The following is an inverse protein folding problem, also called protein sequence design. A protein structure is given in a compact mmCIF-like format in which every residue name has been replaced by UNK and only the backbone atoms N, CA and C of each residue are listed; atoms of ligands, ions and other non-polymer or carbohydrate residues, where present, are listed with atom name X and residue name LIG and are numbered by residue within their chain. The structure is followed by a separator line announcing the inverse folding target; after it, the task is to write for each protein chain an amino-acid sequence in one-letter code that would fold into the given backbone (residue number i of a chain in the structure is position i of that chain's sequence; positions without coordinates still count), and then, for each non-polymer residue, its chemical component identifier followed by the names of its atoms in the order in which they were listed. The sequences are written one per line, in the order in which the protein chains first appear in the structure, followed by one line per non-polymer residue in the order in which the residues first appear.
data_IF_434942588451
#
_entry.id   IF_434942588451
#
_cell.length_a   1.000
_cell.length_b   1.000
_cell.length_c   1.000
_cell.angle_alpha   90.00
_cell.angle_beta   90.00
_cell.angle_gamma   90.00
#
_symmetry.space_group_name_H-M   'P 1'
#
loop_
_entity.id
_entity.type
_entity.pdbx_description
1 polymer ?
#
# COMPACT_ATOMS: atom_id res chain seq x y z
N UNK A 1 7.11 -3.21 19.29
CA UNK A 1 6.56 -4.79 19.62
C UNK A 1 6.48 -5.77 18.53
N UNK A 2 7.30 -5.99 17.77
CA UNK A 2 7.23 -7.20 16.87
C UNK A 2 6.80 -8.46 16.74
N UNK A 3 5.67 -8.72 16.76
CA UNK A 3 4.53 -9.77 16.85
C UNK A 3 5.34 -10.56 15.44
N UNK A 4 5.63 -11.80 15.62
CA UNK A 4 6.06 -12.50 14.57
C UNK A 4 5.04 -13.45 14.44
N UNK A 5 4.12 -13.33 13.86
CA UNK A 5 3.14 -14.19 12.88
C UNK A 5 3.51 -15.32 12.41
N UNK A 6 3.78 -16.96 12.97
CA UNK A 6 4.12 -17.70 12.21
C UNK A 6 3.35 -18.24 10.93
N UNK A 7 3.55 -18.70 9.96
CA UNK A 7 2.68 -19.22 8.68
C UNK A 7 1.91 -19.92 9.58
N UNK A 8 0.65 -19.35 8.68
CA UNK A 8 -1.19 -20.26 9.26
C UNK A 8 -1.52 -19.79 10.02
N UNK A 9 -1.26 -18.53 10.52
CA UNK A 9 -2.12 -18.08 12.03
C UNK A 9 -2.59 -17.02 12.03
N UNK A 10 -4.21 -16.83 11.38
CA UNK A 10 -5.32 -16.24 11.65
C UNK A 10 -5.85 -16.23 12.85
N UNK A 11 -4.73 -15.21 13.79
CA UNK A 11 -5.33 -15.76 15.47
C UNK A 11 -6.13 -14.30 15.55
N UNK A 12 -6.74 -14.07 16.49
CA UNK A 12 -7.95 -12.93 16.98
C UNK A 12 -6.80 -12.11 17.71
N UNK A 13 -6.04 -10.78 16.88
CA UNK A 13 -5.56 -9.72 17.55
C UNK A 13 -6.57 -8.54 17.59
N UNK A 14 -6.83 -8.00 18.75
CA UNK A 14 -8.22 -7.41 18.71
C UNK A 14 -9.26 -8.09 19.03
N UNK A 15 -10.22 -8.38 19.36
CA UNK A 15 -11.48 -9.06 19.36
C UNK A 15 -12.22 -8.97 18.11
N UNK A 16 -11.71 -8.62 16.93
CA UNK A 16 -11.86 -9.07 15.53
C UNK A 16 -11.50 -10.01 15.03
N UNK A 17 -12.96 -10.71 14.72
CA UNK A 17 -12.56 -11.85 13.93
C UNK A 17 -12.55 -11.61 12.20
N UNK A 18 -11.45 -12.10 11.74
CA UNK A 18 -10.98 -12.05 10.33
C UNK A 18 -11.70 -12.33 9.37
N UNK A 19 -13.00 -11.86 8.88
CA UNK A 19 -13.88 -13.31 7.27
C UNK A 19 -12.59 -13.52 6.26
N UNK A 20 -11.39 -12.85 6.14
CA UNK A 20 -10.76 -12.70 5.10
C UNK A 20 -9.28 -12.95 5.22
N UNK A 21 -8.60 -14.31 5.45
CA UNK A 21 -7.43 -14.44 5.76
C UNK A 21 -6.96 -14.80 4.75
N UNK A 22 -6.73 -14.91 3.09
CA UNK A 22 -6.20 -15.72 2.54
C UNK A 22 -4.33 -15.60 2.13
N UNK A 23 -4.03 -16.82 2.64
CA UNK A 23 -2.30 -17.30 2.61
C UNK A 23 -1.27 -16.02 1.42
N UNK A 24 -1.88 -15.83 0.34
CA UNK A 24 -1.81 -15.37 -1.00
C UNK A 24 -1.88 -14.26 -1.23
N UNK A 25 -2.01 -13.25 -0.40
CA UNK A 25 -2.52 -11.66 0.24
C UNK A 25 -2.10 -11.20 1.12
N UNK A 26 -0.87 -10.44 1.48
CA UNK A 26 -0.71 -9.85 2.93
C UNK A 26 -2.02 -9.16 3.01
N UNK A 27 -2.45 -9.13 4.42
CA UNK A 27 -3.43 -8.54 5.22
C UNK A 27 -2.88 -7.84 5.85
N UNK A 28 -4.03 -6.67 6.30
CA UNK A 28 -3.67 -5.67 7.68
C UNK A 28 -5.25 -5.76 8.47
N UNK A 29 -4.60 -4.80 9.60
CA UNK A 29 -5.81 -4.56 10.38
C UNK A 29 -5.21 -3.24 10.71
N UNK A 30 -6.67 -1.97 10.63
CA UNK A 30 -6.59 -1.06 11.48
C UNK A 30 -7.98 -0.68 11.92
N UNK A 31 -7.82 0.21 12.78
CA UNK A 31 -9.60 0.53 13.42
C UNK A 31 -9.79 1.93 12.20
N UNK A 32 -10.88 2.17 11.93
CA UNK A 32 -11.32 3.35 11.42
C UNK A 32 -11.30 4.13 12.55
N UNK A 33 -11.04 5.21 12.02
CA UNK A 33 -10.88 6.74 12.95
C UNK A 33 -10.47 6.33 14.37
N UNK A 34 -8.99 5.31 14.52
CA UNK A 34 -8.41 4.78 15.50
C UNK A 34 -7.13 5.87 15.98
N UNK A 35 -7.19 6.79 14.92
CA UNK A 35 -5.30 7.05 15.30
C UNK A 35 -6.15 8.58 16.61
N UNK A 36 -4.91 8.43 17.23
CA UNK A 36 -5.17 9.92 18.64
C UNK A 36 -6.05 9.64 19.44
N UNK A 37 -6.26 8.12 19.97
CA UNK A 37 -7.09 7.56 21.27
C UNK A 37 -6.27 6.81 21.42
N UNK A 38 -5.76 7.64 22.70
CA UNK A 38 -4.65 7.72 23.66
C UNK A 38 -5.74 8.17 25.38
N UNK A 39 -7.06 6.86 25.39
CA UNK A 39 -7.49 7.50 26.65
C UNK A 39 -7.37 6.52 27.77
N UNK A 40 -6.85 7.02 28.91
CA UNK A 40 -6.86 6.28 30.23
C UNK A 40 -8.24 5.56 30.29
N UNK A 41 -9.05 5.86 30.11
CA UNK A 41 -10.32 4.77 30.34
C UNK A 41 -10.13 3.38 29.43
N UNK A 42 -9.79 3.45 28.24
CA UNK A 42 -9.51 2.46 27.85
C UNK A 42 -7.80 2.13 27.88
N UNK A 43 -7.44 1.78 28.56
CA UNK A 43 -5.60 1.79 29.10
C UNK A 43 -5.37 -0.08 28.64
N UNK A 44 -6.59 -0.78 28.74
CA UNK A 44 -6.50 -2.09 27.92
C UNK A 44 -6.61 -2.36 26.67
N UNK A 45 -6.94 -1.43 25.74
CA UNK A 45 -6.98 -1.48 24.66
C UNK A 45 -6.66 -0.53 23.66
N UNK A 46 -5.71 -1.27 22.75
CA UNK A 46 -4.84 -0.10 21.57
C UNK A 46 -5.80 0.12 20.61
N UNK A 47 -6.12 1.38 19.93
CA UNK A 47 -7.00 1.56 18.63
C UNK A 47 -6.64 2.21 17.71
N UNK A 48 -5.42 2.76 18.16
CA UNK A 48 -4.22 3.61 17.53
C UNK A 48 -3.22 3.14 16.79
N UNK A 49 -3.28 1.71 16.75
CA UNK A 49 -2.51 0.90 16.19
C UNK A 49 -2.98 0.07 14.45
N UNK A 50 -2.21 0.03 13.70
CA UNK A 50 -2.64 -0.73 12.17
C UNK A 50 -1.71 -1.22 11.95
N UNK A 51 -2.00 -2.97 11.45
CA UNK A 51 -0.67 -4.03 11.73
C UNK A 51 -0.60 -3.95 9.96
N UNK A 52 0.34 -4.67 9.73
CA UNK A 52 0.59 -4.70 7.70
C UNK A 52 0.99 -5.87 8.30
N UNK A 53 1.29 -6.92 7.34
CA UNK A 53 1.50 -8.30 6.94
C UNK A 53 2.67 -7.85 5.80
N UNK A 54 3.91 -7.88 5.96
CA UNK A 54 4.71 -7.72 5.06
C UNK A 54 5.33 -9.35 4.06
N UNK A 55 4.56 -9.07 2.91
CA UNK A 55 4.79 -9.76 1.80
C UNK A 55 6.39 -9.35 1.15
N UNK A 56 6.38 -10.22 0.21
CA UNK A 56 8.22 -10.37 -0.85
C UNK A 56 7.49 -9.36 -1.23
N UNK A 57 9.06 -8.08 -1.92
CA UNK A 57 8.84 -7.25 -2.53
C UNK A 57 7.97 -6.12 -1.79
N UNK A 58 7.94 -4.75 -2.48
CA UNK A 58 7.07 -3.46 -1.99
C UNK A 58 5.81 -3.78 -1.57
N UNK A 59 5.07 -5.20 -1.82
CA UNK A 59 3.60 -5.41 -1.60
C UNK A 59 3.34 -4.71 -0.02
N UNK A 60 4.01 -4.85 1.34
CA UNK A 60 3.79 -4.38 2.38
C UNK A 60 3.35 -3.13 2.24
N UNK A 61 3.91 -2.31 1.48
CA UNK A 61 4.17 -0.53 1.26
C UNK A 61 2.02 -0.50 1.15
N UNK A 62 1.73 -1.03 0.58
CA UNK A 62 0.16 -0.85 -0.07
C UNK A 62 -0.43 -1.33 1.12
N UNK A 63 -0.35 -1.93 1.84
CA UNK A 63 -1.00 -2.68 2.81
C UNK A 63 -1.07 -1.68 3.49
N UNK A 64 0.14 -1.07 4.17
CA UNK A 64 0.50 -0.38 5.26
C UNK A 64 -0.60 1.36 4.83
N UNK A 65 0.02 1.57 3.77
CA UNK A 65 -0.83 2.72 3.12
C UNK A 65 -2.68 2.59 3.27
N UNK A 66 -3.23 1.68 3.58
CA UNK A 66 -4.53 1.23 3.43
C UNK A 66 -4.71 1.14 4.92
N UNK A 67 -3.96 0.40 5.61
CA UNK A 67 -4.08 -0.07 7.09
C UNK A 67 -3.93 1.84 8.22
N UNK A 68 -3.02 2.79 7.55
CA UNK A 68 -3.01 4.10 7.81
C UNK A 68 -4.32 4.96 7.44
N UNK A 69 -4.62 4.59 6.40
CA UNK A 69 -5.47 5.08 5.75
C UNK A 69 -7.04 5.19 6.91
N UNK A 70 -7.32 3.86 7.06
CA UNK A 70 -8.28 3.47 8.44
C UNK A 70 -7.68 4.23 9.52
N UNK A 71 -6.68 4.41 9.91
CA UNK A 71 -6.75 5.02 11.43
C UNK A 71 -7.00 6.46 11.04
N UNK A 72 -6.71 7.30 10.29
CA UNK A 72 -7.10 8.54 9.50
C UNK A 72 -8.28 8.39 8.88
N UNK A 73 -9.21 8.19 9.06
CA UNK A 73 -10.69 7.71 9.02
C UNK A 73 -11.21 7.32 7.97
N UNK A 74 -10.57 6.97 6.75
CA UNK A 74 -10.92 6.26 5.49
C UNK A 74 -11.62 5.05 5.75
N UNK A 75 -12.74 4.93 5.11
CA UNK A 75 -14.04 3.49 4.91
C UNK A 75 -13.12 2.89 3.99
N UNK A 76 -13.34 1.50 3.72
CA UNK A 76 -13.36 0.84 2.39
C UNK A 76 -14.26 1.55 1.59
N UNK A 77 -14.12 1.52 0.09
CA UNK A 77 -14.46 2.32 -1.16
C UNK A 77 -16.24 1.78 -0.80
N UNK A 78 -17.57 2.09 -0.93
CA UNK A 78 -18.48 1.13 -1.12
C UNK A 78 -19.16 0.76 0.40
N UNK A 79 -18.34 1.33 1.02
CA UNK A 79 -19.22 0.88 2.62
C UNK A 79 -18.92 2.12 3.40
N UNK A 80 -19.98 2.24 4.42
CA UNK A 80 -20.29 3.01 5.02
C UNK A 80 -21.05 4.79 4.50
N UNK A 81 -19.65 5.22 4.97
CA UNK A 81 -19.32 7.05 4.90
C UNK A 81 -18.70 6.81 3.34
N UNK A 82 -18.13 5.90 3.12
CA UNK A 82 -17.73 6.16 1.19
C UNK A 82 -18.71 5.08 0.45
N UNK A 83 -19.82 4.67 0.94
CA UNK A 83 -20.64 4.45 -0.29
C UNK A 83 -21.15 4.38 -1.38
N UNK A 84 -21.26 5.80 -1.54
CA UNK A 84 -20.93 6.26 -3.17
C UNK A 84 -19.47 6.26 -3.80
N UNK A 85 -18.81 5.81 -3.31
CA UNK A 85 -17.82 5.00 -4.14
C UNK A 85 -17.47 3.96 -4.57
N UNK A 86 -17.40 3.57 -5.63
CA UNK A 86 -17.22 1.93 -6.23
C UNK A 86 -16.14 0.81 -5.45
N UNK A 87 -16.56 -0.05 -4.95
CA UNK A 87 -15.64 -1.08 -4.57
C UNK A 87 -14.72 -1.35 -5.25
N UNK A 88 -14.50 -2.00 -6.32
CA UNK A 88 -13.65 -2.07 -7.39
C UNK A 88 -13.06 -1.50 -7.91
N UNK A 89 -13.00 -0.14 -7.57
CA UNK A 89 -12.10 1.00 -8.48
C UNK A 89 -11.26 0.83 -8.56
N UNK A 90 -10.09 0.11 -7.66
CA UNK A 90 -8.74 0.12 -7.79
C UNK A 90 -7.99 0.92 -6.71
N UNK A 91 -8.53 1.67 -5.97
CA UNK A 91 -7.96 3.03 -5.09
C UNK A 91 -7.09 1.62 -4.39
N UNK A 92 -6.74 2.61 -3.32
CA UNK A 92 -6.02 1.98 -1.46
C UNK A 92 -6.71 1.41 -0.77
N UNK A 93 -7.99 2.33 -1.07
CA UNK A 93 -9.11 1.59 0.05
C UNK A 93 -10.40 0.39 -0.72
N UNK A 94 -10.18 0.37 -2.06
CA UNK A 94 -10.88 -0.76 -3.06
C UNK A 94 -10.69 -2.36 -2.61
N UNK A 95 -11.59 -2.56 -2.47
CA UNK A 95 -11.34 -4.47 -2.59
C UNK A 95 -10.46 -5.05 -3.23
N UNK A 96 -10.28 -4.08 -4.54
CA UNK A 96 -9.41 -4.90 -5.60
C UNK A 96 -7.94 -4.27 -6.20
N UNK A 97 -6.86 -4.70 -6.49
CA UNK A 97 -6.34 -3.81 -7.00
C UNK A 97 -5.95 -4.03 -8.11
N UNK A 98 -6.52 -4.00 -9.17
CA UNK A 98 -6.20 -4.59 -10.71
C UNK A 98 -5.21 -3.21 -11.45
N UNK A 99 -6.01 -2.14 -11.02
CA UNK A 99 -5.58 -0.68 -12.28
C UNK A 99 -4.57 0.03 -11.81
N UNK A 100 -3.15 -0.06 -11.98
CA UNK A 100 -2.03 0.43 -11.63
C UNK A 100 -2.04 1.87 -11.61
N UNK A 101 -2.86 2.85 -12.47
CA UNK A 101 -3.08 3.91 -12.19
C UNK A 101 -3.62 4.13 -10.77
N UNK A 102 -4.44 3.55 -10.39
CA UNK A 102 -5.19 4.22 -9.09
C UNK A 102 -4.87 3.68 -7.83
N UNK A 103 -4.16 1.97 -7.43
CA UNK A 103 -3.83 1.81 -6.63
C UNK A 103 -2.64 1.90 -5.73
N UNK A 104 -2.10 3.31 -6.40
CA UNK A 104 -1.21 4.21 -5.16
C UNK A 104 -2.20 5.65 -4.99
N UNK A 105 -3.19 5.71 -4.79
CA UNK A 105 -3.68 6.53 -4.42
C UNK A 105 -5.30 6.50 -3.93
N UNK A 106 -5.82 7.81 -3.39
CA UNK A 106 -6.99 7.63 -2.50
C UNK A 106 -8.20 7.96 -3.29
N UNK A 107 -9.19 7.45 -3.11
CA UNK A 107 -10.29 7.46 -4.13
C UNK A 107 -10.74 9.11 -3.27
N UNK A 108 -12.12 9.83 -4.23
CA UNK A 108 -12.71 11.12 -3.64
C UNK A 108 -12.75 10.78 -2.34
N UNK A 109 -14.17 9.47 -2.26
CA UNK A 109 -14.84 9.27 -0.97
C UNK A 109 -13.45 8.97 0.11
N UNK A 110 -12.47 7.98 0.00
CA UNK A 110 -11.36 7.95 1.23
C UNK A 110 -10.46 9.71 1.08
N UNK A 111 -10.11 10.11 0.56
CA UNK A 111 -10.08 11.89 0.79
C UNK A 111 -11.18 12.42 1.05
N UNK A 112 -12.50 12.11 1.10
CA UNK A 112 -13.22 13.16 2.22
C UNK A 112 -13.28 12.96 3.27
N UNK A 113 -13.39 11.55 3.58
CA UNK A 113 -13.59 10.66 4.83
C UNK A 113 -12.21 10.88 6.08
N UNK A 114 -11.09 11.22 5.22
CA UNK A 114 -9.81 11.67 6.05
C UNK A 114 -9.79 13.22 6.11
N UNK A 115 -10.10 13.92 5.57
CA UNK A 115 -10.23 15.64 5.34
C UNK A 115 -11.65 15.92 6.59
N UNK A 116 -12.45 15.12 6.71
CA UNK A 116 -13.63 15.16 7.69
C UNK A 116 -12.72 14.43 9.00
N UNK A 117 -11.99 13.73 8.92
CA UNK A 117 -11.37 13.57 10.43
C UNK A 117 -10.53 14.53 10.54
N UNK A 118 -9.62 14.81 9.68
CA UNK A 118 -8.80 16.08 9.95
C UNK A 118 -9.14 16.80 10.84
N UNK A 119 -10.05 17.35 10.19
CA UNK A 119 -11.13 18.64 10.62
C UNK A 119 -11.47 18.53 12.25
N UNK A 120 -11.85 17.51 12.42
CA UNK A 120 -12.38 17.36 14.20
C UNK A 120 -10.45 17.45 14.51
N UNK A 121 -10.60 18.97 15.19
CA UNK A 121 -9.24 19.51 15.72
C UNK A 121 -8.69 18.46 17.20
N UNK A 122 -9.94 18.53 17.64
CA UNK A 122 -9.97 17.83 19.40
C UNK A 122 -9.61 16.77 19.64
N UNK A 123 -9.93 15.74 18.02
CA UNK A 123 -9.97 14.34 17.93
C UNK A 123 -8.29 14.04 17.89
N UNK A 124 -8.06 14.46 16.40
CA UNK A 124 -6.81 14.67 15.89
C UNK A 124 -5.77 15.43 15.77
N UNK A 125 -5.49 15.94 17.43
CA UNK A 125 -4.84 16.91 17.58
C UNK A 125 -3.13 16.40 17.82
N UNK A 126 -2.91 14.81 18.11
CA UNK A 126 -1.55 14.02 17.71
C UNK A 126 -1.06 13.81 16.74
N UNK A 127 -1.94 14.24 15.91
CA UNK A 127 -1.53 14.36 13.97
C UNK A 127 -0.83 15.44 13.70
N UNK A 128 -0.88 16.59 14.48
CA UNK A 128 -0.50 17.95 14.41
C UNK A 128 0.76 18.42 15.03
N UNK A 129 1.37 17.63 15.96
CA UNK A 129 2.83 17.83 16.40
C UNK A 129 3.90 17.46 15.48
N UNK A 130 4.69 18.07 14.96
CA UNK A 130 5.59 17.92 13.95
C UNK A 130 6.89 17.28 15.44
N UNK A 131 7.22 16.14 15.52
CA UNK A 131 8.15 15.42 15.81
C UNK A 131 9.28 15.51 14.86
N UNK A 132 10.53 16.36 15.15
CA UNK A 132 11.29 16.58 13.94
C UNK A 132 12.36 15.37 14.36
N UNK A 133 11.94 13.59 14.06
CA UNK A 133 12.42 12.58 14.32
C UNK A 133 13.64 11.97 13.09
N UNK A 134 14.02 12.99 12.79
CA UNK A 134 15.09 13.05 11.81
C UNK A 134 15.61 12.14 10.89
N UNK A 135 14.12 11.59 10.18
CA UNK A 135 13.63 10.52 9.24
C UNK A 135 14.06 10.68 7.78
N UNK A 136 15.84 10.54 7.54
CA UNK A 136 15.90 10.63 6.03
C UNK A 136 15.00 9.95 5.24
N UNK A 137 14.46 10.32 4.50
CA UNK A 137 13.97 10.48 3.32
C UNK A 137 14.75 9.29 2.08
N UNK A 138 14.60 8.07 1.54
CA UNK A 138 15.86 7.77 0.66
C UNK A 138 15.38 8.67 -0.84
N UNK A 139 17.06 8.54 -1.38
CA UNK A 139 16.81 9.47 -2.36
C UNK A 139 16.18 8.67 -3.99
N UNK A 140 16.12 7.60 -3.61
CA UNK A 140 16.09 6.91 -5.10
C UNK A 140 14.67 5.59 -4.77
N UNK A 141 14.27 5.68 -5.96
CA UNK A 141 12.40 5.13 -5.72
C UNK A 141 13.22 3.50 -6.16
N UNK A 142 11.97 3.03 -4.68
CA UNK A 142 12.25 1.81 -4.87
C UNK A 142 12.37 0.46 -6.00
N UNK A 143 12.27 0.66 -7.48
CA UNK A 143 12.53 0.23 -8.54
C UNK A 143 13.72 0.38 -8.90
N UNK A 144 14.68 1.51 -8.19
CA UNK A 144 16.03 1.55 -8.42
C UNK A 144 16.90 0.47 -7.04
N UNK A 145 16.23 0.00 -6.11
CA UNK A 145 16.64 -0.47 -5.72
C UNK A 145 16.46 -1.85 -5.59
N UNK A 146 15.30 -2.15 -5.88
CA UNK A 146 15.19 -3.29 -6.90
C UNK A 146 14.85 -3.28 -8.17
N UNK A 147 16.00 -3.51 -8.95
CA UNK A 147 15.38 -3.76 -10.11
C UNK A 147 14.53 -4.54 -10.37
N UNK A 148 13.81 -5.26 -11.99
CA UNK A 148 12.90 -5.77 -11.90
C UNK A 148 13.64 -7.31 -12.11
N UNK A 149 14.69 -7.93 -12.46
CA UNK A 149 15.07 -8.98 -12.15
C UNK A 149 15.25 -9.75 -10.93
N UNK A 150 15.45 -8.53 -9.67
CA UNK A 150 15.03 -8.95 -8.51
C UNK A 150 13.59 -8.93 -7.70
N UNK A 151 12.59 -7.83 -8.64
CA UNK A 151 11.16 -8.22 -8.14
C UNK A 151 10.41 -9.51 -8.43
N UNK A 152 11.42 -9.98 -9.74
CA UNK A 152 11.24 -11.30 -10.58
C UNK A 152 11.46 -12.54 -9.46
N UNK A 153 13.09 -12.22 -9.25
CA UNK A 153 13.57 -13.23 -8.58
C UNK A 153 13.02 -13.38 -7.21
N UNK A 154 12.70 -12.44 -6.22
CA UNK A 154 11.84 -12.05 -4.73
C UNK A 154 10.53 -13.30 -5.28
N UNK A 155 9.89 -13.18 -6.07
CA UNK A 155 8.42 -13.78 -6.20
C UNK A 155 8.25 -15.09 -7.04
N UNK A 156 9.05 -14.94 -7.57
CA UNK A 156 8.78 -16.95 -8.58
C UNK A 156 10.35 -17.59 -8.83
N UNK A 157 11.29 -16.72 -7.83
CA UNK A 157 12.84 -17.28 -8.57
C UNK A 157 12.85 -17.48 -9.58
N UNK A 158 12.40 -16.59 -10.55
CA UNK A 158 12.44 -16.14 -11.73
C UNK A 158 12.96 -15.37 -12.69
N UNK A 159 12.57 -15.04 -13.95
CA UNK A 159 13.04 -13.45 -14.92
C UNK A 159 11.99 -12.69 -15.20
N UNK A 160 12.23 -11.26 -15.75
CA UNK A 160 11.27 -10.66 -16.24
C UNK A 160 10.93 -11.28 -17.86
N UNK A 161 9.70 -11.58 -17.94
CA UNK A 161 9.12 -11.32 -19.15
C UNK A 161 9.85 -10.88 -20.30
N UNK A 162 10.46 -11.01 -21.67
CA UNK A 162 11.06 -10.83 -22.72
C UNK A 162 9.98 -9.78 -23.65
N UNK A 163 8.85 -10.24 -23.55
CA UNK A 163 8.05 -9.59 -24.37
C UNK A 163 7.21 -8.63 -23.75
N UNK A 164 7.10 -8.48 -22.80
CA UNK A 164 6.19 -7.09 -22.05
C UNK A 164 6.68 -5.64 -22.30
N UNK A 165 5.64 -4.80 -23.19
CA UNK A 165 5.99 -3.32 -23.89
C UNK A 165 6.05 -2.90 -22.43
N UNK A 166 6.78 -1.63 -23.09
CA UNK A 166 7.42 -0.46 -22.05
C UNK A 166 5.98 -0.25 -20.84
N UNK A 167 5.09 -0.34 -21.68
CA UNK A 167 3.71 0.77 -20.59
C UNK A 167 2.98 -1.11 -19.69
N UNK A 168 3.30 -2.37 -20.27
CA UNK A 168 2.60 -3.17 -20.06
C UNK A 168 3.09 -3.73 -18.42
N UNK A 169 4.47 -3.37 -18.24
CA UNK A 169 5.45 -3.81 -17.28
C UNK A 169 5.23 -2.66 -16.20
N UNK A 170 4.98 -1.55 -16.40
CA UNK A 170 4.76 -0.82 -15.37
C UNK A 170 2.76 -0.88 -15.17
N UNK A 171 2.13 -1.51 -15.79
CA UNK A 171 0.89 -1.87 -15.42
C UNK A 171 0.99 -3.09 -14.63
N UNK A 172 1.60 -4.18 -15.05
CA UNK A 172 1.46 -5.42 -14.70
C UNK A 172 2.84 -5.84 -14.46
N UNK A 173 3.22 -6.47 -13.59
CA UNK A 173 4.24 -7.75 -13.70
C UNK A 173 4.19 -8.39 -14.08
N UNK A 174 5.31 -8.97 -15.15
CA UNK A 174 5.47 -10.44 -15.66
C UNK A 174 6.58 -11.42 -15.08
N UNK A 175 6.65 -12.47 -14.73
CA UNK A 175 8.05 -13.01 -14.58
C UNK A 175 7.75 -14.17 -15.08
N UNK A 176 8.95 -15.24 -15.49
CA UNK A 176 8.89 -16.30 -16.14
C UNK A 176 9.71 -17.12 -15.48
N UNK A 177 9.86 -18.47 -15.73
CA UNK A 177 11.01 -19.75 -15.19
C UNK A 177 10.92 -20.21 -16.57
N UNK A 178 11.60 -21.73 -15.99
CA UNK A 178 11.67 -22.38 -17.42
C UNK A 178 10.27 -23.54 -17.43
N UNK A 179 9.46 -23.04 -16.78
CA UNK A 179 8.35 -24.19 -16.31
C UNK A 179 7.06 -23.25 -16.40
N UNK A 180 6.79 -22.07 -15.93
CA UNK A 180 5.54 -21.27 -16.25
C UNK A 180 6.06 -19.84 -16.33
N UNK A 181 5.10 -18.86 -16.64
CA UNK A 181 4.73 -17.73 -16.54
C UNK A 181 3.43 -16.97 -15.89
N UNK A 182 3.91 -16.09 -14.78
CA UNK A 182 3.20 -15.91 -14.27
C UNK A 182 2.69 -13.91 -14.32
N UNK A 183 1.64 -13.75 -14.43
CA UNK A 183 0.83 -12.30 -14.39
C UNK A 183 0.76 -11.68 -13.00
N UNK A 184 1.11 -10.28 -12.05
CA UNK A 184 0.76 -9.83 -11.03
C UNK A 184 0.03 -9.27 -11.22
N UNK A 185 -1.03 -8.83 -10.22
CA UNK A 185 -2.09 -7.97 -10.04
C UNK A 185 -1.63 -6.57 -9.93
N UNK A 186 -0.68 -6.54 -9.22
CA UNK A 186 0.31 -5.55 -8.96
C UNK A 186 1.45 -4.86 -9.97
N UNK A 187 1.72 -3.87 -10.61
CA UNK A 187 2.84 -3.22 -11.41
C UNK A 187 4.15 -4.12 -10.91
N UNK A 188 5.09 -3.84 -11.80
CA UNK A 188 6.79 -2.93 -11.25
C UNK A 188 6.19 -1.88 -10.55
N UNK A 189 7.39 -1.73 -9.05
CA UNK A 189 7.33 -0.97 -8.68
C UNK A 189 8.14 0.41 -9.16
N UNK A 190 7.57 1.75 -8.70
CA UNK A 190 7.75 2.65 -9.21
C UNK A 190 9.56 3.51 -9.51
N UNK A 191 9.93 3.37 -10.14
CA UNK A 191 11.30 3.80 -10.22
C UNK A 191 11.82 2.37 -11.08
N UNK A 192 11.14 1.54 -11.60
CA UNK A 192 11.51 0.32 -12.73
C UNK A 192 12.33 0.83 -13.53
N UNK A 193 13.12 0.51 -14.42
CA UNK A 193 13.19 0.71 -15.82
C UNK A 193 11.98 0.06 -16.90
N UNK A 194 11.43 0.86 -17.23
CA UNK A 194 10.57 0.42 -18.46
C UNK A 194 11.09 0.80 -19.81
N UNK A 195 12.07 1.67 -20.41
CA UNK A 195 12.59 1.73 -21.64
C UNK A 195 13.85 2.54 -21.48
N UNK A 196 14.70 2.98 -22.48
CA UNK A 196 15.70 3.74 -22.91
C UNK A 196 15.51 5.10 -21.98
N UNK A 197 16.20 5.56 -20.79
CA UNK A 197 15.36 6.69 -20.02
C UNK A 197 14.24 6.85 -19.76
N UNK A 198 13.52 5.80 -19.46
CA UNK A 198 12.19 5.59 -19.07
C UNK A 198 12.00 4.82 -17.81
N UNK A 199 11.35 5.43 -16.77
CA UNK A 199 10.86 4.29 -15.64
C UNK A 199 9.28 4.81 -15.16
N UNK A 200 9.14 3.25 -14.20
CA UNK A 200 7.75 3.37 -14.09
C UNK A 200 7.10 4.60 -12.87
N UNK A 201 6.45 5.02 -13.14
CA UNK A 201 5.80 5.91 -12.09
C UNK A 201 4.28 5.76 -12.20
N UNK A 202 3.38 5.52 -10.69
CA UNK A 202 1.98 5.55 -10.59
C UNK A 202 1.30 4.65 -11.89
N UNK A 203 2.29 3.06 -12.35
CA UNK A 203 1.13 2.65 -13.17
C UNK A 203 1.90 2.83 -14.61
N UNK A 204 2.06 3.85 -15.27
CA UNK A 204 2.88 4.40 -16.00
C UNK A 204 4.31 4.34 -16.71
N UNK A 205 4.91 4.27 -17.94
CA UNK A 205 6.47 4.38 -18.74
C UNK A 205 6.25 5.81 -18.90
N UNK A 206 6.83 6.43 -18.34
CA UNK A 206 7.00 7.88 -18.57
C UNK A 206 8.76 7.97 -18.04
N UNK A 207 9.36 9.40 -19.41
CA UNK A 207 10.57 9.54 -19.17
C UNK A 207 11.51 10.06 -17.88
N UNK A 208 12.65 9.52 -17.43
CA UNK A 208 12.70 10.06 -16.64
C UNK A 208 13.17 11.20 -15.81
N UNK A 209 13.21 11.96 -16.85
CA UNK A 209 13.67 13.39 -16.64
C UNK A 209 12.55 14.21 -16.25
N UNK A 210 10.97 13.32 -16.62
CA UNK A 210 9.91 14.07 -15.97
C UNK A 210 9.69 13.41 -14.67
N UNK A 211 10.47 12.43 -13.51
CA UNK A 211 10.62 12.24 -12.49
C UNK A 211 11.10 13.34 -11.75
N UNK A 212 9.92 14.40 -11.31
CA UNK A 212 10.54 15.60 -10.17
C UNK A 212 10.41 13.80 -8.91
N UNK A 213 12.01 14.01 -8.59
CA UNK A 213 12.25 13.22 -7.01
C UNK A 213 11.69 14.70 -6.45
N UNK A 214 10.26 14.44 -5.84
CA UNK A 214 9.77 15.35 -5.29
C UNK A 214 10.48 16.10 -4.27
N UNK A 215 11.27 17.33 -3.27
CA UNK A 215 11.81 17.57 -2.80
C UNK A 215 10.54 17.06 -1.59
N UNK A 216 10.78 16.42 -0.53
CA UNK A 216 9.62 15.48 0.10
C UNK A 216 9.16 16.99 1.18
N UNK A 217 8.77 17.98 0.75
CA UNK A 217 7.42 19.20 1.37
C UNK A 217 6.83 19.05 1.04
#
# INVERSE_FOLDING_TARGET
MAVKLGPGWCGSIVNATIPFCSITTPGGIGYVKGACISSRKYAKSTYDVAVSEIGKSFKGVLVSAHEVGHLIGAYHDGVDEAADCPKNSGFIMSYTRHNASMFSRFSECSKRSIRHFLSKIWYSKCLRETSDAGYTYPELLPGQYMPISDQCREYSNGFPCPSQSAEERCQKLCCENNVYRIFRREPAVDGTKCGLGMMCMNGACIPSSKLKVLPWI
#
